data_IF_098399263241
#
_entry.id   IF_098399263241
#
_cell.length_a   1.000
_cell.length_b   1.000
_cell.length_c   1.000
_cell.angle_alpha   90.00
_cell.angle_beta   90.00
_cell.angle_gamma   90.00
#
_symmetry.space_group_name_H-M   'P 1'
#
loop_
_entity.id
_entity.type
_entity.pdbx_description
1 polymer ?
#
# COMPACT_ATOMS: atom_id res chain seq x y z
N UNK A 1 38.59 5.63 -67.14
CA UNK A 1 38.10 5.98 -65.97
C UNK A 1 36.71 4.93 -65.59
N UNK A 2 37.04 3.84 -65.30
CA UNK A 2 35.82 2.84 -64.35
C UNK A 2 36.25 2.33 -63.35
N UNK A 3 34.83 2.16 -62.41
CA UNK A 3 35.05 1.21 -61.43
C UNK A 3 35.52 1.71 -59.74
N UNK A 4 34.65 2.29 -59.41
CA UNK A 4 35.12 1.55 -57.57
C UNK A 4 33.70 1.72 -57.23
N UNK A 5 33.22 0.21 -57.25
CA UNK A 5 31.65 0.37 -56.30
C UNK A 5 32.11 -0.60 -55.05
N UNK A 6 32.35 0.16 -54.37
CA UNK A 6 32.31 -1.03 -52.65
C UNK A 6 32.19 -0.17 -51.09
N UNK A 7 30.66 -0.38 -51.53
CA UNK A 7 30.23 -1.14 -49.72
C UNK A 7 30.35 0.06 -48.57
N UNK A 8 29.80 0.57 -48.20
CA UNK A 8 29.62 1.04 -46.76
C UNK A 8 27.81 1.36 -46.58
N UNK A 9 26.91 0.78 -46.56
CA UNK A 9 25.89 0.74 -45.89
C UNK A 9 25.19 -0.03 -44.73
N UNK A 10 25.13 0.94 -43.65
CA UNK A 10 24.69 0.35 -42.60
C UNK A 10 25.59 0.55 -40.98
N UNK A 11 25.53 1.73 -40.52
CA UNK A 11 25.47 1.91 -39.08
C UNK A 11 24.97 3.44 -38.87
N UNK A 12 23.78 3.14 -38.67
CA UNK A 12 23.14 4.17 -38.50
C UNK A 12 21.60 4.16 -37.77
N UNK A 13 21.34 2.88 -37.41
CA UNK A 13 19.86 2.69 -36.82
C UNK A 13 20.57 1.96 -35.58
N UNK A 14 20.69 2.48 -34.62
CA UNK A 14 20.73 1.63 -33.10
C UNK A 14 20.40 2.93 -31.65
N UNK A 15 20.16 4.16 -32.30
CA UNK A 15 20.05 5.40 -31.43
C UNK A 15 18.60 5.35 -30.85
N UNK A 16 18.00 5.06 -31.82
CA UNK A 16 16.26 6.19 -32.05
C UNK A 16 15.53 4.79 -30.50
N UNK A 17 16.28 3.35 -30.86
CA UNK A 17 14.84 2.30 -29.94
C UNK A 17 15.37 2.48 -28.32
N UNK A 18 16.23 2.92 -27.77
CA UNK A 18 16.42 3.12 -26.65
C UNK A 18 15.79 4.19 -25.88
N UNK A 19 15.54 5.42 -26.56
CA UNK A 19 14.26 6.49 -26.17
C UNK A 19 13.03 5.89 -26.03
N UNK A 20 12.19 5.12 -27.07
CA UNK A 20 10.67 4.71 -26.90
C UNK A 20 10.64 4.08 -26.24
N UNK A 21 11.34 2.91 -25.39
CA UNK A 21 10.69 1.78 -24.41
C UNK A 21 10.36 2.47 -23.22
N UNK A 22 10.91 4.30 -22.67
CA UNK A 22 10.81 3.71 -21.41
C UNK A 22 9.41 5.30 -20.86
N UNK A 23 8.70 4.87 -22.32
CA UNK A 23 7.35 6.15 -22.02
C UNK A 23 6.19 5.42 -22.20
N UNK A 24 6.12 3.91 -22.38
CA UNK A 24 5.35 2.63 -22.50
C UNK A 24 4.61 2.12 -21.19
N UNK A 25 5.46 1.81 -20.05
CA UNK A 25 5.28 1.83 -18.74
C UNK A 25 4.74 2.47 -17.85
N UNK A 26 4.48 4.08 -17.91
CA UNK A 26 3.84 4.83 -17.12
C UNK A 26 2.84 4.91 -17.39
N UNK A 27 2.07 4.29 -18.39
CA UNK A 27 0.38 4.37 -18.45
C UNK A 27 -0.68 3.32 -17.64
N UNK A 28 0.24 2.12 -16.96
CA UNK A 28 -0.95 1.45 -16.52
C UNK A 28 -0.92 1.26 -15.20
N UNK A 29 0.45 1.75 -14.08
CA UNK A 29 0.35 2.04 -12.90
C UNK A 29 -0.50 2.78 -12.13
N UNK A 30 -1.00 3.67 -12.87
CA UNK A 30 -1.84 5.00 -12.18
C UNK A 30 -3.59 4.10 -11.81
N UNK A 31 -3.67 2.95 -12.94
CA UNK A 31 -4.86 1.87 -12.82
C UNK A 31 -5.28 0.61 -11.81
N UNK A 32 -4.04 0.57 -11.67
CA UNK A 32 -4.12 -0.49 -10.92
C UNK A 32 -4.14 -0.47 -9.18
N UNK A 33 -5.97 -1.37 -9.14
CA UNK A 33 -5.95 -1.30 -7.85
C UNK A 33 -5.23 -2.10 -6.34
N UNK A 34 -5.68 -1.49 -5.46
CA UNK A 34 -4.96 -1.85 -4.51
C UNK A 34 -5.61 -2.68 -3.61
N UNK A 35 -5.07 -3.90 -3.06
CA UNK A 35 -5.86 -5.15 -2.87
C UNK A 35 -5.03 -5.66 -1.00
N UNK A 36 -6.26 -5.74 -0.23
CA UNK A 36 -6.12 -5.99 1.32
C UNK A 36 -7.20 -6.83 1.85
N UNK A 37 -6.56 -8.00 2.39
CA UNK A 37 -7.67 -8.71 2.86
C UNK A 37 -9.20 -8.88 2.33
N UNK A 38 -8.85 -9.43 0.95
CA UNK A 38 -10.02 -9.51 -0.19
C UNK A 38 -10.51 -7.84 -0.51
N UNK A 39 -10.26 -6.92 0.00
CA UNK A 39 -10.46 -5.90 -0.25
C UNK A 39 -9.63 -5.02 -1.76
N UNK A 40 -10.86 -4.27 -2.66
CA UNK A 40 -10.10 -4.15 -3.93
C UNK A 40 -10.35 -2.20 -3.69
N UNK A 41 -9.22 -1.61 -3.94
CA UNK A 41 -9.31 -0.01 -3.75
C UNK A 41 -8.80 0.78 -4.73
N UNK A 42 -9.53 2.07 -5.30
CA UNK A 42 -9.40 2.08 -6.67
C UNK A 42 -8.48 3.19 -6.55
N UNK A 43 -7.54 3.75 -7.26
CA UNK A 43 -6.17 5.04 -7.22
C UNK A 43 -7.28 6.23 -6.68
N UNK A 44 -6.84 6.81 -5.61
CA UNK A 44 -7.30 8.12 -5.15
C UNK A 44 -8.21 7.85 -4.64
N UNK A 45 -8.79 6.35 -4.35
CA UNK A 45 -9.55 6.08 -2.95
C UNK A 45 -9.37 6.30 -1.65
N UNK A 46 -10.16 5.96 -0.64
CA UNK A 46 -10.19 5.40 1.08
C UNK A 46 -11.10 4.63 1.08
N UNK A 47 -10.61 3.37 1.07
CA UNK A 47 -11.13 2.40 2.26
C UNK A 47 -11.77 2.85 3.29
N UNK A 48 -12.32 2.66 4.87
CA UNK A 48 -12.50 2.31 5.87
C UNK A 48 -13.10 0.89 6.35
N UNK A 49 -12.58 0.43 7.54
CA UNK A 49 -13.14 -0.84 7.86
C UNK A 49 -12.32 -1.65 8.55
N UNK A 50 -12.70 -2.82 8.12
CA UNK A 50 -11.76 -3.71 8.92
C UNK A 50 -11.48 -5.36 8.40
N UNK A 51 -9.83 -5.58 8.91
CA UNK A 51 -9.44 -7.15 8.26
C UNK A 51 -10.24 -7.88 9.43
N UNK A 52 -10.62 -9.30 8.68
CA UNK A 52 -11.46 -9.93 9.67
C UNK A 52 -10.09 -11.08 10.40
N UNK A 53 -10.03 -11.57 11.27
CA UNK A 53 -8.93 -12.46 12.18
C UNK A 53 -10.11 -13.52 12.35
N UNK A 54 -9.69 -14.70 11.13
CA UNK A 54 -10.56 -15.80 11.40
C UNK A 54 -10.52 -16.35 12.74
N UNK A 55 -10.94 -17.28 13.59
CA UNK A 55 -11.10 -18.33 14.70
C UNK A 55 -9.07 -19.24 14.51
N UNK A 56 -8.16 -19.19 15.33
CA UNK A 56 -7.24 -19.88 15.60
C UNK A 56 -7.56 -20.63 16.45
N UNK A 57 -6.70 -21.29 17.22
CA UNK A 57 -6.55 -22.68 18.32
C UNK A 57 -7.05 -22.28 19.52
N UNK A 58 -7.55 -21.26 19.78
CA UNK A 58 -7.72 -20.23 21.20
C UNK A 58 -9.40 -20.03 20.74
N UNK A 59 -9.95 -20.33 19.79
CA UNK A 59 -11.22 -19.93 19.43
C UNK A 59 -11.78 -18.84 19.21
N UNK A 60 -10.88 -18.21 19.53
CA UNK A 60 -11.80 -16.21 19.20
C UNK A 60 -11.29 -15.99 17.91
N UNK A 61 -12.36 -15.24 17.51
CA UNK A 61 -12.61 -14.82 16.38
C UNK A 61 -12.39 -13.35 16.50
N UNK A 62 -11.94 -11.77 16.03
CA UNK A 62 -11.43 -10.95 16.02
C UNK A 62 -11.24 -10.10 14.92
N UNK A 63 -11.08 -8.77 14.71
CA UNK A 63 -10.91 -7.66 13.48
C UNK A 63 -9.77 -6.40 14.14
N UNK A 64 -9.26 -6.59 12.82
CA UNK A 64 -8.09 -5.24 13.02
C UNK A 64 -9.45 -3.87 12.37
N UNK A 65 -8.85 -3.09 12.54
CA UNK A 65 -9.50 -1.58 12.11
C UNK A 65 -9.03 -1.19 11.68
N UNK A 66 -9.10 -0.92 10.19
CA UNK A 66 -8.03 -0.04 9.41
C UNK A 66 -8.37 1.07 8.46
N UNK A 67 -7.95 1.84 7.84
CA UNK A 67 -7.88 3.16 6.66
C UNK A 67 -6.75 2.72 5.89
N UNK A 68 -7.41 3.09 4.78
CA UNK A 68 -6.28 2.64 3.69
C UNK A 68 -6.54 3.54 2.76
N UNK A 69 -5.71 4.31 2.14
CA UNK A 69 -5.76 6.07 1.48
C UNK A 69 -4.64 4.82 0.52
N UNK A 70 -5.42 4.49 -1.19
CA UNK A 70 -4.56 4.35 -2.09
C UNK A 70 -3.99 5.35 -3.33
N UNK A 71 -3.03 6.13 -3.00
CA UNK A 71 -2.92 7.19 -4.13
C UNK A 71 -3.17 7.34 -5.05
N UNK A 72 -3.50 8.38 -5.76
CA UNK A 72 -3.77 8.35 -7.69
C UNK A 72 -2.38 8.40 -8.35
N UNK A 73 -1.45 8.95 -7.66
CA UNK A 73 0.01 8.97 -8.27
C UNK A 73 0.83 7.07 -7.99
N UNK A 74 1.46 6.76 -8.64
CA UNK A 74 2.76 5.76 -8.34
C UNK A 74 3.22 6.08 -7.17
N UNK A 75 3.75 5.05 -6.42
CA UNK A 75 4.07 5.32 -5.15
C UNK A 75 4.42 3.73 -4.39
N UNK A 76 5.55 4.21 -2.92
CA UNK A 76 5.71 3.00 -2.11
C UNK A 76 4.01 2.74 -1.70
N UNK A 77 4.05 1.43 -0.80
CA UNK A 77 3.31 1.27 0.53
C UNK A 77 3.83 1.14 1.60
N UNK A 78 3.11 1.93 2.51
CA UNK A 78 3.35 2.37 4.26
C UNK A 78 2.65 1.94 4.63
N UNK A 79 2.81 1.04 5.89
CA UNK A 79 1.94 0.82 6.94
C UNK A 79 2.56 1.32 8.16
N UNK A 80 1.28 2.17 8.96
CA UNK A 80 1.48 2.48 10.11
C UNK A 80 0.73 1.71 11.17
N UNK A 81 1.26 1.33 12.38
CA UNK A 81 0.39 0.53 12.90
C UNK A 81 0.22 0.93 14.56
N UNK A 82 -0.44 1.33 15.47
CA UNK A 82 -0.80 1.39 16.34
C UNK A 82 -1.74 0.33 17.23
N UNK A 83 -1.93 0.28 18.53
CA UNK A 83 -2.78 -0.64 19.38
C UNK A 83 -2.02 -1.99 19.49
N UNK A 84 -0.58 -2.16 19.23
CA UNK A 84 -0.42 -3.52 19.55
C UNK A 84 -0.39 -3.82 21.20
N UNK A 85 0.04 -3.00 21.69
CA UNK A 85 -0.16 -2.54 23.38
C UNK A 85 -2.01 -2.01 23.99
N UNK A 86 -2.31 -2.76 24.23
CA UNK A 86 -3.97 -2.64 24.67
C UNK A 86 -4.32 -1.10 25.27
N UNK A 87 -3.20 -0.54 25.81
CA UNK A 87 -3.22 0.76 26.91
C UNK A 87 -2.79 1.58 26.44
N UNK A 88 -1.82 1.83 25.19
CA UNK A 88 -1.32 2.85 25.01
C UNK A 88 -2.13 3.78 23.61
N UNK A 89 -2.90 4.00 24.24
CA UNK A 89 -3.67 5.07 23.79
C UNK A 89 -2.97 6.36 22.69
N UNK A 90 -1.93 7.07 22.93
CA UNK A 90 -1.12 7.89 22.17
C UNK A 90 -1.10 7.58 20.78
N UNK A 91 -0.48 6.56 20.44
CA UNK A 91 -0.47 6.11 18.99
C UNK A 91 -1.53 6.17 18.49
N UNK A 92 -2.65 5.00 18.89
CA UNK A 92 -4.09 4.94 18.84
C UNK A 92 -5.27 6.15 18.24
N UNK A 93 -4.78 6.90 19.38
CA UNK A 93 -5.72 8.69 18.95
C UNK A 93 -4.97 9.09 17.69
N UNK A 94 -3.77 8.94 17.48
CA UNK A 94 -3.14 9.41 16.67
C UNK A 94 -3.13 9.08 14.95
N UNK A 95 -3.30 7.78 15.14
CA UNK A 95 -3.91 6.65 13.83
C UNK A 95 -5.00 7.12 13.25
N UNK A 96 -6.10 7.51 14.56
CA UNK A 96 -7.69 7.94 14.08
C UNK A 96 -7.69 9.29 13.57
N UNK A 97 -6.54 10.38 14.20
CA UNK A 97 -6.62 11.70 13.81
C UNK A 97 -6.17 11.27 12.21
N UNK A 98 -5.02 10.70 12.08
CA UNK A 98 -4.38 10.59 10.58
C UNK A 98 -5.25 10.34 9.41
N UNK A 99 -6.15 9.24 9.72
CA UNK A 99 -7.09 9.22 8.95
C UNK A 99 -7.67 9.85 8.16
N UNK A 100 -8.20 11.04 8.81
CA UNK A 100 -8.79 12.25 8.34
C UNK A 100 -8.24 13.51 7.87
N UNK A 101 -6.70 13.14 7.67
CA UNK A 101 -6.17 14.53 7.57
C UNK A 101 -5.55 14.39 6.00
N UNK A 102 -5.60 12.86 4.99
CA UNK A 102 -5.01 12.20 4.28
C UNK A 102 -5.60 12.32 3.17
N UNK A 103 -5.13 13.29 1.80
CA UNK A 103 -6.27 13.38 0.72
C UNK A 103 -5.69 12.24 -0.11
N UNK A 104 -6.17 11.08 -0.32
CA UNK A 104 -5.47 10.10 -1.59
C UNK A 104 -5.05 10.44 -3.00
N UNK A 105 -6.08 12.14 -3.01
CA UNK A 105 -5.90 12.18 -4.96
C UNK A 105 -4.60 13.19 -4.74
N UNK A 106 -4.03 13.37 -3.27
CA UNK A 106 -2.47 13.98 -3.72
C UNK A 106 -1.49 12.83 -3.30
N UNK A 107 -1.54 12.17 -2.38
CA UNK A 107 -0.68 11.20 -2.49
C UNK A 107 0.52 10.16 -3.60
N UNK A 108 1.24 9.94 -3.06
CA UNK A 108 1.66 9.30 -4.20
C UNK A 108 2.23 7.48 -2.99
N UNK A 109 1.97 6.49 -4.22
CA UNK A 109 1.84 5.35 -3.10
C UNK A 109 0.29 5.37 -2.20
N UNK A 110 0.54 4.10 -1.32
CA UNK A 110 -0.20 3.85 -0.37
C UNK A 110 -0.30 3.75 0.73
N UNK A 111 -0.97 4.21 1.74
CA UNK A 111 -0.84 4.37 3.56
C UNK A 111 -2.04 3.70 3.89
N UNK A 112 -1.32 2.27 4.52
CA UNK A 112 -2.33 1.86 5.35
C UNK A 112 -2.24 2.31 6.99
N UNK A 113 -3.51 2.70 7.30
CA UNK A 113 -3.16 2.98 8.97
C UNK A 113 -4.09 2.33 9.62
N UNK A 114 -3.24 0.85 10.78
CA UNK A 114 -3.92 0.16 11.39
C UNK A 114 -4.56 1.16 12.79
N UNK A 115 -5.13 0.88 13.24
CA UNK A 115 -5.76 2.15 14.28
C UNK A 115 -5.69 1.44 15.44
N UNK A 116 -6.15 -0.38 15.49
CA UNK A 116 -5.53 -0.76 17.02
C UNK A 116 -5.46 -2.25 15.98
N UNK A 117 -4.14 -2.86 16.59
CA UNK A 117 -3.32 -3.93 15.91
C UNK A 117 -4.00 -5.40 16.77
N UNK A 118 -4.36 -4.87 18.29
CA UNK A 118 -4.82 -5.95 19.06
C UNK A 118 -5.50 -5.82 19.90
N UNK A 119 -7.04 -5.62 19.08
CA UNK A 119 -8.37 -5.23 19.87
C UNK A 119 -8.80 -6.22 21.40
N UNK A 120 -8.49 -7.59 21.56
CA UNK A 120 -8.65 -7.89 22.77
C UNK A 120 -7.69 -7.25 23.92
N UNK A 121 -6.55 -7.15 23.15
CA UNK A 121 -5.52 -6.77 24.56
C UNK A 121 -5.96 -4.85 24.73
N UNK A 122 -6.49 -4.37 24.28
CA UNK A 122 -7.07 -2.83 23.90
C UNK A 122 -8.54 -2.83 24.52
N UNK A 123 -9.22 -4.04 24.48
CA UNK A 123 -10.79 -3.81 25.58
C UNK A 123 -10.26 -4.38 26.78
N UNK A 124 -9.20 -5.17 26.94
CA UNK A 124 -8.91 -5.70 28.31
C UNK A 124 -8.03 -4.66 28.74
N UNK A 125 -7.69 -3.55 28.22
CA UNK A 125 -6.67 -2.52 28.97
C UNK A 125 -5.34 -3.38 29.54
N UNK A 126 -4.88 -4.26 28.77
CA UNK A 126 -3.80 -5.19 28.75
C UNK A 126 -2.73 -4.35 28.25
N UNK A 127 -1.49 -4.61 29.05
CA UNK A 127 -0.03 -4.06 27.99
C UNK A 127 0.94 -5.31 27.35
N UNK A 128 1.37 -5.93 28.30
CA UNK A 128 1.80 -7.40 27.84
C UNK A 128 1.47 -8.54 27.32
N UNK A 129 0.41 -8.75 27.92
CA UNK A 129 -0.34 -10.10 27.29
C UNK A 129 -1.62 -10.30 27.08
N UNK A 130 -1.97 -10.45 25.74
CA UNK A 130 -3.09 -10.66 25.59
C UNK A 130 -4.31 -11.25 26.33
N UNK A 131 -5.37 -11.43 26.31
CA UNK A 131 -6.12 -11.80 27.99
C UNK A 131 -6.63 -13.59 27.05
N UNK A 132 -6.15 -13.81 26.11
CA UNK A 132 -6.00 -14.89 25.40
C UNK A 132 -4.84 -16.06 24.91
N UNK A 133 -3.66 -15.03 25.56
CA UNK A 133 -2.57 -15.75 25.65
C UNK A 133 -1.77 -16.73 26.89
N UNK A 134 -3.39 -16.34 27.73
CA UNK A 134 -3.26 -17.38 29.10
C UNK A 134 -4.41 -18.15 28.68
#
# INVERSE_FOLDING_TARGET
>A
MKNVFLLIMWLSVAVSTVYAQHDSEKNNAADKKFEIGGISISAGETYRGTLKVPKGEDNVETFIPITVHHGSNTGPVLSLISGIHGSEYAPILSMQKLAGLVDPRKLSGTLIIVHVANIPAFTARTVYLSPNDL
#
